data_IF_000777708012
#
_entry.id   IF_000777708012
#
_cell.length_a   1.000
_cell.length_b   1.000
_cell.length_c   1.000
_cell.angle_alpha   90.00
_cell.angle_beta   90.00
_cell.angle_gamma   90.00
#
_symmetry.space_group_name_H-M   'P 1'
#
loop_
_entity.id
_entity.type
_entity.pdbx_description
1 polymer ?
#
# COMPACT_ATOMS: atom_id res chain seq x y z
N UNK A 1 -5.50 -19.15 13.91
CA UNK A 1 -5.14 -18.56 12.45
C UNK A 1 -5.30 -18.92 11.30
N UNK A 2 -4.49 -20.43 11.51
CA UNK A 2 -4.82 -21.76 10.08
C UNK A 2 -6.19 -21.59 10.39
N UNK A 3 -7.28 -22.17 10.82
CA UNK A 3 -8.32 -22.68 10.99
C UNK A 3 -8.95 -21.51 10.57
N UNK A 4 -8.98 -20.17 10.60
CA UNK A 4 -10.00 -19.73 10.36
C UNK A 4 -9.65 -18.83 8.87
N UNK A 5 -8.39 -19.06 8.12
CA UNK A 5 -8.41 -18.65 6.88
C UNK A 5 -7.63 -20.09 5.79
N UNK A 6 -9.14 -21.53 5.87
CA UNK A 6 -8.20 -22.16 5.14
C UNK A 6 -8.26 -22.25 3.98
N UNK A 7 -9.05 -21.32 3.25
CA UNK A 7 -8.78 -21.09 1.91
C UNK A 7 -7.65 -20.11 1.93
N UNK A 8 -7.23 -19.11 2.70
CA UNK A 8 -5.71 -18.59 2.11
C UNK A 8 -4.25 -19.31 2.21
N UNK A 9 -4.33 -20.55 3.41
CA UNK A 9 -3.48 -20.97 3.58
C UNK A 9 -3.20 -22.38 2.68
N UNK A 10 -4.69 -23.07 2.37
CA UNK A 10 -4.27 -23.59 0.95
C UNK A 10 -3.97 -23.24 -0.57
N UNK A 11 -4.16 -22.07 -0.59
CA UNK A 11 -3.56 -20.62 -1.49
C UNK A 11 -2.35 -20.87 -1.94
N UNK A 12 -1.92 -20.80 -0.64
CA UNK A 12 -0.52 -20.63 0.17
C UNK A 12 0.37 -21.25 -0.44
N UNK A 13 -0.36 -22.77 0.29
CA UNK A 13 0.53 -24.24 -0.14
C UNK A 13 0.34 -24.61 -1.58
N UNK A 14 -0.25 -23.99 -2.43
CA UNK A 14 -0.46 -24.07 -3.59
C UNK A 14 0.56 -23.55 -4.40
N UNK A 15 0.66 -22.06 -4.12
CA UNK A 15 1.79 -21.28 -4.68
C UNK A 15 3.02 -21.71 -4.20
N UNK A 16 3.16 -22.46 -2.85
CA UNK A 16 4.59 -22.72 -2.95
C UNK A 16 5.02 -24.20 -3.78
N UNK A 17 4.67 -24.82 -3.98
CA UNK A 17 4.64 -25.65 -4.69
C UNK A 17 4.17 -25.59 -6.16
N UNK A 18 3.64 -24.51 -6.82
CA UNK A 18 3.45 -24.44 -8.20
C UNK A 18 4.90 -24.21 -9.10
N UNK A 19 5.33 -24.86 -9.84
CA UNK A 19 6.43 -25.26 -10.79
C UNK A 19 6.07 -24.06 -11.70
N UNK A 20 7.24 -23.84 -12.60
CA UNK A 20 7.63 -22.81 -13.53
C UNK A 20 6.37 -22.85 -14.97
N UNK A 21 5.86 -23.97 -15.27
CA UNK A 21 4.86 -23.98 -16.21
C UNK A 21 3.50 -23.57 -15.41
N UNK A 22 3.04 -24.22 -14.31
CA UNK A 22 1.98 -23.32 -13.82
C UNK A 22 2.03 -22.11 -13.51
N UNK A 23 3.48 -21.13 -13.09
CA UNK A 23 3.40 -19.78 -13.11
C UNK A 23 2.96 -19.44 -14.85
N UNK A 24 3.74 -19.80 -15.61
CA UNK A 24 3.29 -19.41 -17.05
C UNK A 24 1.62 -19.68 -17.17
N UNK A 25 1.00 -20.75 -16.71
CA UNK A 25 0.18 -20.67 -17.25
C UNK A 25 -0.61 -19.66 -16.46
N UNK A 26 -0.50 -19.30 -15.11
CA UNK A 26 -1.28 -18.72 -14.69
C UNK A 26 -0.72 -16.66 -15.48
N UNK A 27 0.46 -16.51 -16.01
CA UNK A 27 0.60 -15.28 -16.61
C UNK A 27 -0.16 -15.14 -18.01
N UNK A 28 -0.76 -16.39 -18.43
CA UNK A 28 -1.65 -16.13 -19.78
C UNK A 28 -2.82 -15.77 -19.49
N UNK A 29 -3.18 -15.76 -17.87
CA UNK A 29 -4.29 -15.24 -18.00
C UNK A 29 -4.60 -13.76 -18.15
N UNK A 30 -2.95 -13.52 -17.74
CA UNK A 30 -3.45 -11.44 -18.19
C UNK A 30 -2.44 -11.14 -19.28
N UNK A 31 -1.41 -12.40 -20.06
CA UNK A 31 -0.47 -11.87 -21.20
C UNK A 31 -0.72 -13.29 -22.35
N UNK A 32 -1.86 -13.54 -22.78
CA UNK A 32 -1.83 -15.10 -23.63
C UNK A 32 -0.54 -14.94 -24.77
N UNK A 33 0.17 -14.14 -24.80
CA UNK A 33 1.37 -14.14 -25.98
C UNK A 33 2.46 -14.41 -25.20
N UNK A 34 2.59 -14.76 -23.78
CA UNK A 34 3.39 -14.76 -23.08
C UNK A 34 4.33 -16.66 -23.76
N UNK A 35 5.60 -15.88 -24.02
CA UNK A 35 6.53 -17.78 -24.35
C UNK A 35 7.28 -17.97 -22.98
N UNK A 36 6.86 -18.82 -21.78
CA UNK A 36 7.72 -19.35 -21.18
C UNK A 36 9.29 -19.19 -21.72
N UNK A 37 9.96 -19.54 -22.48
CA UNK A 37 11.45 -19.35 -22.71
C UNK A 37 11.94 -17.98 -22.32
N UNK A 38 10.84 -16.89 -22.40
CA UNK A 38 11.13 -15.27 -22.42
C UNK A 38 11.16 -14.71 -20.75
N UNK A 39 10.98 -15.98 -20.29
CA UNK A 39 10.56 -15.42 -18.29
C UNK A 39 11.10 -16.67 -17.40
N UNK A 40 11.79 -15.42 -16.37
CA UNK A 40 12.36 -16.39 -15.58
C UNK A 40 11.79 -16.21 -14.25
N UNK A 41 11.57 -16.82 -13.45
CA UNK A 41 11.53 -16.64 -11.81
C UNK A 41 12.60 -15.78 -10.82
N UNK A 42 12.51 -14.63 -10.57
CA UNK A 42 13.15 -14.01 -9.59
C UNK A 42 12.71 -13.52 -8.72
N UNK A 43 13.05 -14.35 -7.44
CA UNK A 43 13.14 -13.54 -5.92
C UNK A 43 13.50 -12.11 -5.86
N UNK A 44 11.93 -11.31 -5.70
CA UNK A 44 12.32 -9.50 -5.54
C UNK A 44 12.33 -9.45 -4.01
N UNK A 45 11.73 -10.37 -3.13
CA UNK A 45 12.44 -9.89 -1.91
C UNK A 45 11.12 -10.54 -1.02
N UNK A 46 11.26 -10.31 0.35
CA UNK A 46 10.18 -10.89 1.48
C UNK A 46 9.47 -9.63 2.12
N UNK A 47 8.18 -10.28 2.49
CA UNK A 47 6.81 -9.37 3.04
C UNK A 47 6.95 -9.64 4.39
N UNK A 48 6.48 -8.80 5.12
CA UNK A 48 6.05 -9.26 6.37
C UNK A 48 4.97 -8.65 6.79
N UNK A 49 3.95 -9.47 7.13
CA UNK A 49 2.80 -9.54 7.29
C UNK A 49 2.68 -9.32 8.90
N UNK A 50 1.40 -8.57 9.66
CA UNK A 50 0.90 -8.54 10.70
C UNK A 50 0.08 -9.12 10.82
N UNK A 51 0.09 -9.60 12.44
CA UNK A 51 -0.53 -10.12 13.07
C UNK A 51 -1.53 -9.94 14.13
N UNK A 52 -2.64 -9.07 14.00
CA UNK A 52 -3.52 -8.65 15.40
C UNK A 52 -4.22 -9.35 15.97
N UNK A 53 -4.12 -9.21 17.31
CA UNK A 53 -5.08 -9.88 18.66
C UNK A 53 -6.26 -9.65 18.45
N UNK A 54 -7.09 -10.22 17.96
CA UNK A 54 -8.66 -10.40 17.70
C UNK A 54 -9.37 -10.62 19.23
N UNK A 55 -10.42 -10.21 19.50
CA UNK A 55 -11.29 -10.49 20.48
C UNK A 55 -12.23 -11.59 20.43
N UNK A 56 -12.21 -11.74 19.44
CA UNK A 56 -13.06 -13.25 18.79
C UNK A 56 -12.79 -13.45 17.45
N UNK A 57 -12.19 -14.72 17.12
CA UNK A 57 -11.71 -15.98 17.67
C UNK A 57 -10.38 -15.65 18.68
N UNK A 58 -10.19 -15.81 20.00
CA UNK A 58 -8.59 -16.05 20.48
C UNK A 58 -7.61 -16.25 19.79
N UNK A 59 -7.96 -15.92 17.94
CA UNK A 59 -6.68 -16.43 17.25
C UNK A 59 -6.78 -14.94 16.59
N UNK A 60 -5.22 -14.41 16.49
CA UNK A 60 -4.77 -13.67 15.57
C UNK A 60 -5.67 -13.18 14.62
N UNK A 61 -5.87 -11.92 14.05
CA UNK A 61 -6.22 -11.27 12.26
C UNK A 61 -4.81 -11.71 11.50
N UNK A 62 -5.15 -12.51 10.83
CA UNK A 62 -3.63 -11.15 9.67
C UNK A 62 -4.26 -9.94 9.10
N UNK A 63 -3.73 -8.82 9.47
CA UNK A 63 -3.87 -7.75 8.70
C UNK A 63 -3.06 -7.64 7.41
N UNK A 64 -4.23 -6.71 6.26
CA UNK A 64 -3.88 -6.26 4.86
C UNK A 64 -3.82 -5.09 5.12
N UNK A 65 -2.10 -4.90 4.04
CA UNK A 65 -2.29 -3.30 3.81
C UNK A 65 -0.98 -2.82 4.70
N UNK A 66 -0.52 -1.45 4.81
CA UNK A 66 0.04 -0.94 6.16
C UNK A 66 -0.48 -0.77 6.82
N UNK A 67 0.59 -1.22 8.08
CA UNK A 67 0.64 -0.87 9.24
C UNK A 67 1.65 -0.09 9.89
N UNK A 68 1.26 1.10 10.83
CA UNK A 68 2.38 2.07 11.27
C UNK A 68 2.18 1.62 13.10
N UNK A 69 3.28 0.93 13.49
CA UNK A 69 3.32 0.67 15.06
C UNK A 69 4.48 1.79 15.38
N UNK A 70 3.86 1.64 16.68
CA UNK A 70 4.64 2.78 17.86
C UNK A 70 4.64 2.09 19.04
N UNK A 71 5.67 2.35 19.87
CA UNK A 71 5.27 2.21 21.28
C UNK A 71 4.79 3.79 22.12
N UNK A 72 4.32 3.06 23.77
CA UNK A 72 2.98 4.32 24.08
C UNK A 72 3.58 5.50 24.03
N UNK A 73 5.25 6.36 24.07
CA UNK A 73 5.75 7.70 24.08
C UNK A 73 5.99 7.98 22.62
N UNK A 74 5.85 7.24 21.59
CA UNK A 74 6.00 7.92 20.57
C UNK A 74 7.31 7.83 19.94
N UNK A 75 8.66 7.04 20.72
CA UNK A 75 10.43 7.62 20.83
C UNK A 75 10.51 6.26 20.05
N UNK A 76 9.77 5.13 19.47
CA UNK A 76 9.94 4.60 18.37
C UNK A 76 8.88 4.23 17.60
N UNK A 77 8.97 3.93 15.97
CA UNK A 77 7.77 3.86 15.23
C UNK A 77 8.17 3.21 14.22
N UNK A 78 7.31 2.04 13.43
CA UNK A 78 8.16 1.01 12.06
C UNK A 78 6.53 1.04 11.49
N UNK A 79 7.03 0.88 9.74
CA UNK A 79 6.13 0.59 8.86
C UNK A 79 6.19 -0.86 8.49
N UNK A 80 5.21 -1.46 8.79
CA UNK A 80 4.99 -2.73 7.93
C UNK A 80 3.98 -2.83 6.98
N UNK A 81 4.18 -3.70 6.52
CA UNK A 81 3.62 -4.35 5.34
C UNK A 81 3.66 -3.25 3.68
N UNK A 82 4.38 -2.76 4.20
CA UNK A 82 4.05 -0.68 3.03
C UNK A 82 4.28 -1.55 1.49
N UNK A 83 3.84 -2.15 0.83
CA UNK A 83 3.85 -2.07 -0.99
C UNK A 83 2.24 -1.65 -1.33
N UNK A 84 2.71 -1.07 -2.23
CA UNK A 84 3.49 -0.08 -2.62
C UNK A 84 4.12 0.84 -1.47
N UNK A 85 4.76 0.97 -1.18
CA UNK A 85 6.05 1.71 -0.14
C UNK A 85 6.01 3.35 -0.82
N UNK A 86 6.41 3.74 -2.39
CA UNK A 86 6.27 4.66 -2.58
C UNK A 86 5.50 5.60 -2.69
N UNK A 87 4.18 4.74 -3.01
CA UNK A 87 2.70 6.10 -3.10
C UNK A 87 1.92 6.41 -1.74
N UNK A 88 1.88 5.08 -0.84
CA UNK A 88 1.59 5.96 0.29
C UNK A 88 2.70 6.66 1.48
N UNK A 89 3.99 6.64 1.01
CA UNK A 89 4.62 6.73 2.06
C UNK A 89 4.71 8.33 2.52
N UNK A 90 4.12 9.31 1.48
CA UNK A 90 3.47 10.89 2.34
C UNK A 90 2.55 10.54 3.72
N UNK A 91 1.62 9.87 2.85
CA UNK A 91 0.46 9.60 4.00
C UNK A 91 0.88 8.91 5.50
N UNK A 92 1.62 7.74 4.87
CA UNK A 92 2.28 7.60 6.25
C UNK A 92 3.03 8.17 7.46
N UNK A 93 3.80 9.18 6.55
CA UNK A 93 4.59 9.59 7.21
C UNK A 93 3.78 10.95 8.23
N UNK A 94 2.99 11.58 7.70
CA UNK A 94 1.96 12.63 8.12
C UNK A 94 1.25 12.05 9.54
N UNK A 95 0.80 10.27 9.17
CA UNK A 95 0.77 9.68 10.44
C UNK A 95 1.64 9.47 11.49
N UNK A 96 3.23 9.11 10.86
CA UNK A 96 3.88 8.83 11.88
C UNK A 96 4.01 10.70 13.03
N UNK A 97 4.26 11.35 12.28
CA UNK A 97 4.17 12.95 13.05
C UNK A 97 3.42 12.96 13.79
N UNK A 98 1.81 12.65 13.93
CA UNK A 98 0.63 12.64 14.28
C UNK A 98 1.06 12.15 15.49
N UNK A 99 1.64 10.97 15.37
CA UNK A 99 1.32 9.60 16.61
C UNK A 99 2.58 10.02 17.51
N UNK A 100 4.18 10.40 17.03
CA UNK A 100 5.25 10.52 18.14
C UNK A 100 5.43 12.01 18.12
N UNK A 101 4.94 12.94 17.39
CA UNK A 101 5.18 14.41 17.78
C UNK A 101 3.26 15.24 17.79
N UNK A 102 2.23 14.16 18.05
CA UNK A 102 1.51 15.57 18.23
C UNK A 102 1.40 16.97 18.92
N UNK A 103 2.26 16.95 19.76
CA UNK A 103 2.37 18.62 20.84
C UNK A 103 2.49 19.14 19.30
N UNK A 104 3.52 19.27 18.60
CA UNK A 104 4.21 19.51 17.44
C UNK A 104 3.33 20.50 16.17
N UNK A 105 2.37 19.66 15.92
CA UNK A 105 1.38 19.38 15.03
C UNK A 105 0.96 20.37 15.06
N UNK A 106 0.38 21.21 15.93
CA UNK A 106 0.07 23.00 16.02
C UNK A 106 1.22 23.72 15.09
N UNK A 107 2.24 24.15 15.95
CA UNK A 107 3.47 24.36 15.04
C UNK A 107 3.51 24.10 13.62
N UNK A 108 3.33 23.14 12.73
CA UNK A 108 3.87 22.66 12.02
C UNK A 108 2.81 22.90 11.41
N UNK A 109 1.41 22.89 11.36
CA UNK A 109 0.43 23.23 10.40
C UNK A 109 0.69 23.57 9.22
N UNK A 110 0.77 24.81 9.13
CA UNK A 110 1.21 26.20 8.23
C UNK A 110 2.01 25.11 7.14
N UNK A 111 3.06 24.27 7.39
CA UNK A 111 4.26 24.14 6.72
C UNK A 111 3.51 22.77 5.79
N UNK A 112 2.87 21.95 6.63
CA UNK A 112 2.30 20.62 6.56
C UNK A 112 1.39 21.39 4.95
N UNK A 113 0.46 22.27 5.56
CA UNK A 113 -0.65 22.68 4.54
C UNK A 113 0.47 23.32 3.10
N UNK A 114 1.59 23.98 3.20
CA UNK A 114 2.52 24.03 1.89
C UNK A 114 2.75 22.93 1.05
N UNK A 115 3.17 21.95 2.01
CA UNK A 115 3.98 20.58 1.49
C UNK A 115 2.45 19.81 1.03
N UNK A 116 1.58 19.83 1.88
CA UNK A 116 0.71 19.19 1.48
C UNK A 116 -1.01 19.97 1.22
N UNK A 117 -1.32 20.62 -0.20
CA UNK A 117 -2.46 21.42 -0.33
C UNK A 117 -3.45 21.45 -0.02
N UNK A 118 -3.83 19.65 0.14
CA UNK A 118 -4.87 18.65 0.61
C UNK A 118 -4.70 17.76 1.93
N UNK A 119 -3.75 18.47 2.60
CA UNK A 119 -3.86 18.05 3.80
C UNK A 119 -5.05 18.32 4.88
N UNK A 120 -5.27 17.22 5.49
CA UNK A 120 -6.86 17.43 6.41
C UNK A 120 -8.15 17.02 5.93
N UNK A 121 -8.20 16.96 4.69
CA UNK A 121 -9.21 17.17 3.35
C UNK A 121 -9.20 15.80 2.82
N UNK A 122 -10.65 15.45 2.93
CA UNK A 122 -11.12 14.36 2.04
C UNK A 122 -11.35 13.92 0.52
N UNK A 123 -10.22 13.71 -0.20
CA UNK A 123 -10.48 13.82 -1.55
C UNK A 123 -11.69 13.16 -1.77
N UNK A 124 -12.05 11.82 -1.49
CA UNK A 124 -12.75 11.17 -1.20
C UNK A 124 -14.67 11.67 -1.42
N UNK A 125 -14.53 13.05 -0.47
CA UNK A 125 -16.11 13.34 0.25
C UNK A 125 -15.84 14.65 -0.39
N UNK A 126 -14.90 15.92 -1.04
CA UNK A 126 -14.83 17.04 -1.28
C UNK A 126 -14.53 16.89 -3.29
N UNK A 127 -15.11 16.71 -3.93
CA UNK A 127 -15.10 16.49 -5.19
C UNK A 127 -14.45 17.41 -5.68
N UNK A 128 -14.53 18.87 -5.46
CA UNK A 128 -13.92 20.01 -5.95
C UNK A 128 -12.30 19.92 -5.60
N UNK A 129 -11.93 19.84 -4.35
CA UNK A 129 -10.82 19.49 -3.89
C UNK A 129 -9.99 18.53 -4.67
N UNK A 130 -10.47 17.01 -5.09
CA UNK A 130 -10.17 16.37 -5.92
C UNK A 130 -9.94 17.03 -7.56
N UNK A 131 -11.07 17.29 -7.76
CA UNK A 131 -11.09 17.76 -9.59
C UNK A 131 -9.45 19.05 -9.39
N UNK A 132 -9.27 20.13 -8.43
CA UNK A 132 -8.55 20.73 -8.33
C UNK A 132 -7.13 19.95 -8.29
N UNK A 133 -6.89 18.81 -7.31
CA UNK A 133 -5.42 18.07 -7.36
C UNK A 133 -5.55 17.09 -8.38
N UNK A 134 -6.43 16.61 -9.02
CA UNK A 134 -6.43 16.11 -10.33
C UNK A 134 -5.76 16.87 -11.30
N UNK A 135 -6.38 17.89 -11.59
CA UNK A 135 -6.09 18.65 -13.15
C UNK A 135 -4.72 19.44 -12.53
N UNK A 136 -3.90 19.79 -11.49
CA UNK A 136 -2.61 20.04 -10.86
C UNK A 136 -1.63 19.11 -11.02
N UNK A 137 -1.91 17.94 -10.74
CA UNK A 137 -1.13 16.39 -10.81
C UNK A 137 -0.93 15.93 -12.52
N UNK A 138 -2.19 16.39 -13.30
CA UNK A 138 -1.77 16.17 -14.59
C UNK A 138 -1.33 17.12 -15.19
N UNK A 139 -1.24 18.37 -15.12
CA UNK A 139 -0.55 19.40 -15.42
C UNK A 139 1.41 19.23 -14.91
N UNK A 140 1.49 19.02 -13.58
CA UNK A 140 2.90 18.71 -13.05
C UNK A 140 3.58 17.04 -13.79
N UNK A 141 2.89 16.76 -13.91
CA UNK A 141 3.26 15.02 -14.68
C UNK A 141 3.46 15.02 -15.61
N UNK A 142 3.07 16.07 -16.25
CA UNK A 142 2.84 15.89 -18.02
C UNK A 142 2.08 14.89 -18.16
N UNK A 143 1.16 14.40 -17.80
CA UNK A 143 -0.25 13.39 -18.46
C UNK A 143 -0.99 14.28 -19.18
N UNK A 144 -1.50 15.60 -19.35
CA UNK A 144 -1.99 15.99 -20.23
C UNK A 144 -1.73 15.96 -22.01
N UNK A 145 -1.78 14.23 -22.22
CA UNK A 145 -1.29 14.20 -23.42
C UNK A 145 -2.61 14.03 -24.37
N UNK A 146 -2.58 15.34 -25.63
CA UNK A 146 -4.00 15.35 -26.32
C UNK A 146 -4.41 13.53 -26.78
N UNK A 147 -5.49 13.11 -26.46
CA UNK A 147 -5.91 11.81 -27.27
C UNK A 147 -5.31 11.01 -28.55
N UNK A 148 -4.95 12.52 -29.22
CA UNK A 148 -4.62 12.39 -30.39
C UNK A 148 -3.08 11.69 -30.88
N UNK A 149 -2.76 10.83 -29.58
CA UNK A 149 -1.20 11.27 -30.21
C UNK A 149 -1.16 9.47 -30.04
N UNK A 150 -1.84 8.73 -30.67
CA UNK A 150 -1.41 6.89 -30.42
C UNK A 150 -2.38 6.52 -31.46
#
# INVERSE_FOLDING_TARGET
MAATNIGLVKYLVQEVFRDFDGKVDMLHEYYPAADGKDWEVVVAGQRVQVIKPAAFPRFGTLEFGTALVNDQNGTIAGVLGASPGASITPAAMIELLERCFGEHMIDWGDKLHEMFPTYGKSLKRDEAAYDEQWAWTQKTLGLDTDENTL
#
